data_IF_220237100606
#
_entry.id   IF_220237100606
#
_cell.length_a   1.000
_cell.length_b   1.000
_cell.length_c   1.000
_cell.angle_alpha   90.00
_cell.angle_beta   90.00
_cell.angle_gamma   90.00
#
_symmetry.space_group_name_H-M   'P 1'
#
loop_
_entity.id
_entity.type
_entity.pdbx_description
1 polymer ?
#
# COMPACT_ATOMS: atom_id res chain seq x y z
N UNK A 1 -26.00 52.45 -25.79
CA UNK A 1 -24.81 51.25 -26.09
C UNK A 1 -24.02 51.04 -25.47
N UNK A 2 -23.54 50.15 -24.58
CA UNK A 2 -21.77 49.87 -23.93
C UNK A 2 -22.46 49.09 -22.93
N UNK A 3 -22.77 48.08 -22.94
CA UNK A 3 -22.57 46.94 -21.65
C UNK A 3 -21.68 46.49 -22.01
N UNK A 4 -20.46 46.85 -20.38
CA UNK A 4 -19.04 45.91 -20.32
C UNK A 4 -18.67 44.46 -20.61
N UNK A 5 -18.61 44.00 -21.43
CA UNK A 5 -17.58 42.35 -21.29
C UNK A 5 -16.87 42.29 -19.57
N UNK A 6 -17.57 41.48 -19.18
CA UNK A 6 -16.40 41.23 -17.66
C UNK A 6 -16.45 39.76 -18.00
N UNK A 7 -15.45 38.87 -18.09
CA UNK A 7 -15.02 37.46 -18.53
C UNK A 7 -15.77 36.66 -17.73
N UNK A 8 -16.23 35.49 -18.10
CA UNK A 8 -16.48 34.58 -17.11
C UNK A 8 -15.21 33.63 -16.25
N UNK A 9 -15.32 34.04 -15.24
CA UNK A 9 -14.23 33.22 -14.20
C UNK A 9 -14.79 31.80 -13.34
N UNK A 10 -15.09 30.74 -14.75
CA UNK A 10 -15.12 28.91 -14.43
C UNK A 10 -14.28 28.77 -13.59
N UNK A 11 -14.32 28.80 -11.81
CA UNK A 11 -13.49 27.84 -11.54
C UNK A 11 -13.70 26.28 -10.89
N UNK A 12 -13.31 26.18 -12.36
CA UNK A 12 -12.88 24.42 -12.42
C UNK A 12 -12.23 24.27 -11.00
N UNK A 13 -12.90 24.30 -9.83
CA UNK A 13 -12.71 22.74 -8.48
C UNK A 13 -12.41 21.40 -8.95
N UNK A 14 -11.35 21.33 -9.85
CA UNK A 14 -10.85 19.94 -10.22
C UNK A 14 -10.83 19.16 -8.29
N UNK A 15 -11.76 18.99 -8.04
CA UNK A 15 -11.76 17.92 -6.87
C UNK A 15 -10.95 16.60 -6.99
N UNK A 16 -9.39 16.55 -7.00
CA UNK A 16 -8.52 15.52 -6.86
C UNK A 16 -9.35 14.56 -6.01
N UNK A 17 -10.24 13.45 -6.38
CA UNK A 17 -10.52 12.60 -5.60
C UNK A 17 -9.18 12.11 -5.13
N UNK A 18 -8.75 12.41 -4.04
CA UNK A 18 -7.17 11.95 -2.92
C UNK A 18 -7.40 10.69 -2.53
N UNK A 19 -7.38 10.03 -3.45
CA UNK A 19 -8.02 8.41 -3.39
C UNK A 19 -7.00 7.62 -2.05
N UNK A 20 -8.21 6.86 -1.90
CA UNK A 20 -7.52 6.25 -0.40
C UNK A 20 -6.58 5.08 -0.73
N UNK A 21 -6.21 4.68 -0.65
CA UNK A 21 -4.86 3.62 -0.83
C UNK A 21 -5.36 2.36 -0.53
N UNK A 22 -6.06 1.60 -1.47
CA UNK A 22 -6.10 0.19 -1.42
C UNK A 22 -5.20 -0.69 -0.77
N UNK A 23 -5.11 -1.14 0.52
CA UNK A 23 -3.94 -2.34 0.67
C UNK A 23 -4.22 -3.74 0.95
N UNK A 24 -3.72 -4.69 0.24
CA UNK A 24 -3.97 -6.32 -0.06
C UNK A 24 -2.97 -7.32 0.05
N UNK A 25 -3.08 -8.48 0.43
CA UNK A 25 -2.20 -9.04 1.10
C UNK A 25 -2.39 -10.41 0.06
N UNK A 26 -1.84 -11.36 -0.35
CA UNK A 26 -1.78 -12.53 -1.46
C UNK A 26 -0.59 -13.42 -0.85
N UNK A 27 -0.79 -14.56 -0.48
CA UNK A 27 0.11 -15.57 -0.57
C UNK A 27 0.07 -16.35 -1.40
N UNK A 28 0.92 -15.92 -2.23
CA UNK A 28 0.87 -16.93 -3.35
C UNK A 28 2.05 -18.27 -2.97
N UNK A 29 2.60 -18.13 -2.14
CA UNK A 29 3.22 -19.47 -2.13
C UNK A 29 2.66 -20.08 -0.87
N UNK A 30 1.43 -20.61 -0.45
CA UNK A 30 0.61 -20.95 0.53
C UNK A 30 0.89 -22.48 0.64
N UNK A 31 1.69 -23.49 -0.28
CA UNK A 31 2.08 -24.12 -0.58
C UNK A 31 3.27 -24.94 0.02
N UNK A 32 4.21 -24.17 0.32
CA UNK A 32 5.34 -23.62 1.31
C UNK A 32 5.44 -23.38 2.62
N UNK A 33 6.32 -24.04 3.41
CA UNK A 33 6.58 -24.23 4.98
C UNK A 33 6.23 -22.73 5.63
N UNK A 34 7.34 -22.02 5.06
CA UNK A 34 7.16 -20.31 5.20
C UNK A 34 5.71 -19.84 5.07
N UNK A 35 5.33 -20.07 3.74
CA UNK A 35 3.62 -19.54 2.98
C UNK A 35 2.59 -19.92 4.11
N UNK A 36 2.60 -21.59 4.78
CA UNK A 36 2.03 -21.84 5.55
C UNK A 36 2.68 -21.09 7.46
N UNK A 37 3.42 -21.38 7.29
CA UNK A 37 3.65 -20.35 8.61
C UNK A 37 2.93 -18.76 8.35
N UNK A 38 3.20 -18.22 7.34
CA UNK A 38 2.46 -16.98 7.05
C UNK A 38 1.08 -16.67 7.73
N UNK A 39 0.29 -17.54 6.71
CA UNK A 39 -1.32 -17.62 7.18
C UNK A 39 -1.60 -17.87 8.89
N UNK A 40 -1.02 -19.26 9.72
CA UNK A 40 -1.02 -19.61 10.58
C UNK A 40 -0.53 -18.45 11.77
N UNK A 41 0.97 -18.38 11.51
CA UNK A 41 0.66 -16.95 12.54
C UNK A 41 0.53 -15.65 12.44
N UNK A 42 0.49 -14.79 11.32
CA UNK A 42 0.15 -13.77 10.63
C UNK A 42 -0.63 -13.22 10.44
N UNK A 43 -1.03 -13.79 9.30
CA UNK A 43 -2.67 -13.91 8.83
C UNK A 43 -2.54 -12.45 7.91
N UNK A 44 -3.65 -12.93 6.79
CA UNK A 44 -3.68 -11.79 5.60
C UNK A 44 -3.97 -10.35 5.96
N UNK A 45 -5.32 -10.14 7.18
CA UNK A 45 -6.05 -9.58 7.83
C UNK A 45 -5.03 -8.86 8.84
N UNK A 46 -4.36 -9.22 9.76
CA UNK A 46 -3.03 -8.86 10.48
C UNK A 46 -2.22 -8.02 9.46
N UNK A 47 -1.78 -8.56 8.62
CA UNK A 47 -0.58 -7.54 7.90
C UNK A 47 -1.23 -6.34 6.95
N UNK A 48 -2.54 -6.48 6.13
CA UNK A 48 -3.19 -5.86 5.77
C UNK A 48 -3.23 -4.21 7.21
N UNK A 49 -3.81 -4.90 8.43
CA UNK A 49 -3.68 -3.88 9.13
C UNK A 49 -2.55 -3.05 9.42
N UNK A 50 -0.76 -3.71 9.54
CA UNK A 50 0.06 -3.47 9.79
C UNK A 50 0.66 -2.17 8.42
N UNK A 51 -0.12 -3.08 7.24
CA UNK A 51 0.44 -2.13 6.18
C UNK A 51 -0.12 -0.55 6.12
N UNK A 52 -1.38 -0.60 6.49
CA UNK A 52 -2.42 0.81 7.11
C UNK A 52 -1.17 1.63 7.96
N UNK A 53 -1.28 0.98 8.96
CA UNK A 53 -0.43 1.41 10.23
C UNK A 53 0.82 2.08 9.96
N UNK A 54 1.57 1.58 8.85
CA UNK A 54 2.86 1.73 8.69
C UNK A 54 2.37 3.19 7.76
N UNK A 55 1.54 3.05 6.60
CA UNK A 55 1.92 3.97 5.85
C UNK A 55 0.96 5.56 6.82
N UNK A 56 0.19 4.88 7.38
CA UNK A 56 -0.44 5.95 8.54
C UNK A 56 1.26 7.27 8.96
N UNK A 57 1.85 6.45 9.98
CA UNK A 57 2.95 6.48 10.32
C UNK A 57 3.63 7.43 9.45
N UNK A 58 4.10 7.13 8.15
CA UNK A 58 5.08 7.44 7.63
C UNK A 58 4.44 8.69 6.74
N UNK A 59 3.12 8.93 6.35
CA UNK A 59 2.77 9.82 6.17
C UNK A 59 2.60 11.00 7.06
N UNK A 60 2.30 10.45 8.32
CA UNK A 60 2.10 11.21 9.42
C UNK A 60 3.77 12.26 9.71
N UNK A 61 5.15 10.86 9.40
CA UNK A 61 6.39 11.73 9.53
C UNK A 61 6.81 12.57 8.81
N UNK A 62 6.32 12.74 7.36
CA UNK A 62 6.57 14.12 6.07
C UNK A 62 5.71 14.60 5.94
N UNK A 63 4.85 14.80 7.18
CA UNK A 63 3.71 15.67 6.92
C UNK A 63 2.83 15.67 5.71
N UNK A 64 2.57 14.33 5.28
CA UNK A 64 1.54 14.05 3.73
C UNK A 64 0.32 13.88 4.10
N UNK A 65 -0.29 14.61 4.85
CA UNK A 65 -1.90 14.52 5.42
C UNK A 65 -2.85 14.42 4.44
N UNK A 66 -2.96 15.68 2.98
CA UNK A 66 -3.27 15.37 2.02
C UNK A 66 -3.42 14.51 1.20
N UNK A 67 -4.22 13.58 1.26
CA UNK A 67 -3.88 12.18 0.10
C UNK A 67 -3.33 12.72 -1.18
N UNK A 68 -3.55 13.84 -1.66
CA UNK A 68 -2.46 14.52 -2.97
C UNK A 68 -1.37 14.48 -2.79
N UNK A 69 -0.88 15.09 -1.31
CA UNK A 69 0.65 15.10 -1.13
C UNK A 69 1.68 13.25 -0.90
N UNK A 70 0.37 12.14 -1.29
CA UNK A 70 1.07 10.91 -1.19
C UNK A 70 1.81 10.28 -2.71
N UNK A 71 2.73 9.68 -2.63
CA UNK A 71 2.64 8.80 -3.43
C UNK A 71 1.52 8.65 -4.31
N UNK A 72 0.89 8.14 -5.27
CA UNK A 72 0.13 7.20 -6.12
C UNK A 72 0.79 5.67 -6.04
N UNK A 73 -0.20 4.82 -5.79
CA UNK A 73 0.22 3.60 -5.60
C UNK A 73 -0.69 3.45 -7.29
N UNK A 74 -0.16 2.27 -7.63
CA UNK A 74 -0.38 1.54 -9.02
C UNK A 74 -2.14 0.83 -8.99
N UNK A 75 -2.46 1.71 -9.78
CA UNK A 75 -3.93 0.87 -9.70
C UNK A 75 -4.66 1.09 -8.28
N UNK A 76 -4.30 2.25 -7.38
CA UNK A 76 -5.21 2.96 -6.01
C UNK A 76 -4.50 1.46 -4.70
N UNK A 77 -3.35 0.56 -5.28
CA UNK A 77 -3.48 -0.64 -4.60
C UNK A 77 -2.17 -0.96 -3.92
N UNK A 78 -1.63 -1.11 -3.21
CA UNK A 78 -0.54 -2.01 -2.58
C UNK A 78 -0.49 -2.80 -1.84
N UNK A 79 -0.03 -4.13 -2.66
CA UNK A 79 -0.26 -5.31 -2.83
C UNK A 79 1.30 -6.03 -2.08
N UNK A 80 1.09 -6.59 -0.56
CA UNK A 80 2.20 -7.56 -0.48
C UNK A 80 2.01 -8.89 -0.71
N UNK A 81 2.84 -9.69 -1.36
CA UNK A 81 2.75 -10.63 -2.32
C UNK A 81 3.98 -11.32 -1.26
N UNK A 82 3.24 -12.69 -1.04
CA UNK A 82 4.35 -13.89 -0.26
C UNK A 82 4.38 -14.36 -0.96
N UNK A 83 5.48 -14.54 -1.30
CA UNK A 83 5.90 -15.78 -2.70
C UNK A 83 7.45 -16.58 -2.40
N UNK A 84 7.53 -17.99 -3.04
CA UNK A 84 9.13 -18.27 -3.17
C UNK A 84 10.32 -17.91 -3.54
N UNK A 85 10.72 -17.12 -3.13
CA UNK A 85 11.73 -16.10 -3.42
C UNK A 85 13.07 -16.38 -2.85
N UNK A 86 14.16 -15.75 -3.00
CA UNK A 86 15.56 -15.62 -2.67
C UNK A 86 15.18 -13.97 -1.90
N UNK A 87 16.08 -14.30 -0.91
CA UNK A 87 16.42 -12.77 0.13
C UNK A 87 15.24 -12.80 0.75
N UNK A 88 15.16 -11.56 1.87
CA UNK A 88 14.30 -11.25 2.27
C UNK A 88 12.75 -10.65 1.96
N UNK A 89 12.95 -9.66 1.38
CA UNK A 89 11.77 -8.71 0.98
C UNK A 89 12.36 -7.72 -0.52
N UNK A 90 11.48 -7.57 -1.18
CA UNK A 90 11.72 -6.78 -2.38
C UNK A 90 10.61 -5.88 -2.40
N UNK A 91 10.92 -4.60 -3.25
CA UNK A 91 9.74 -4.41 -3.83
C UNK A 91 9.63 -3.74 -5.38
N UNK A 92 8.70 -3.95 -6.01
CA UNK A 92 8.79 -3.53 -7.52
C UNK A 92 7.21 -2.84 -7.81
N UNK A 93 6.79 -1.65 -7.87
CA UNK A 93 6.05 -0.49 -8.17
C UNK A 93 5.45 -0.61 -6.92
N UNK A 94 4.38 -0.58 -6.70
CA UNK A 94 3.31 -0.55 -5.42
C UNK A 94 3.00 -2.24 -4.75
N UNK A 95 3.83 -3.37 -5.34
CA UNK A 95 4.03 -4.47 -4.71
C UNK A 95 5.17 -4.69 -3.72
N UNK A 96 4.91 -4.84 -2.80
CA UNK A 96 6.03 -5.20 -1.68
C UNK A 96 6.08 -7.00 -1.95
N UNK A 97 7.08 -7.79 -2.34
CA UNK A 97 7.10 -8.62 -2.18
C UNK A 97 8.45 -9.49 -1.25
N UNK A 98 7.44 -10.70 -0.01
CA UNK A 98 7.84 -11.20 0.90
C UNK A 98 8.08 -11.94 0.47
N UNK A 99 9.22 -12.66 0.97
CA UNK A 99 10.19 -14.43 0.70
C UNK A 99 9.46 -15.35 1.86
N UNK A 100 8.31 -16.38 1.18
CA UNK A 100 8.48 -17.23 2.37
C UNK A 100 9.40 -17.80 2.49
N UNK A 101 11.15 -18.43 1.93
CA UNK A 101 11.78 -18.59 2.78
C UNK A 101 12.33 -18.01 3.75
N UNK A 102 12.15 -17.19 4.14
CA UNK A 102 12.94 -15.82 5.17
C UNK A 102 11.80 -16.35 6.38
N UNK A 103 10.57 -15.99 5.53
CA UNK A 103 9.17 -16.45 6.95
C UNK A 103 9.64 -17.84 7.27
N UNK A 104 10.24 -19.01 6.70
CA UNK A 104 10.21 -19.71 7.07
C UNK A 104 11.56 -20.20 8.32
N UNK A 105 12.40 -19.36 8.00
CA UNK A 105 13.48 -19.23 8.87
C UNK A 105 13.32 -18.16 10.20
N UNK A 106 12.33 -17.82 10.54
CA UNK A 106 12.14 -16.92 11.87
C UNK A 106 11.78 -17.74 13.17
N UNK A 107 12.88 -18.10 13.95
CA UNK A 107 12.99 -18.51 15.12
C UNK A 107 12.43 -17.63 16.11
N UNK A 108 11.92 -16.44 16.07
CA UNK A 108 10.90 -16.34 17.08
C UNK A 108 9.49 -16.85 17.34
N UNK A 109 8.28 -16.83 18.30
CA UNK A 109 7.61 -17.17 18.50
C UNK A 109 6.67 -15.79 19.19
N UNK A 110 5.85 -15.21 18.62
CA UNK A 110 5.11 -13.90 19.27
C UNK A 110 4.58 -14.80 21.17
#
# INVERSE_FOLDING_TARGET
MKLHAVAIASLLAVAATAGAVTFDVKNEAASTPGGQRFDRNYGADYARQVLSDASTFTWSVFNQLNPADRRPADGDTVLLAVRDTGGIASTRGSTIELSARYVDGITGRR
#
